data_IF_010789627460
#
_entry.id   IF_010789627460
#
_cell.length_a   1.000
_cell.length_b   1.000
_cell.length_c   1.000
_cell.angle_alpha   90.00
_cell.angle_beta   90.00
_cell.angle_gamma   90.00
#
_symmetry.space_group_name_H-M   'P 1'
#
loop_
_entity.id
_entity.type
_entity.pdbx_description
1 polymer ?
#
# COMPACT_ATOMS: atom_id res chain seq x y z
N UNK A 1 -98.96 -43.56 -10.34
CA UNK A 1 -98.46 -42.91 -9.83
C UNK A 1 -96.77 -43.82 -9.90
N UNK A 2 -96.18 -43.46 -10.51
CA UNK A 2 -94.53 -44.45 -10.94
C UNK A 2 -93.63 -43.37 -10.32
N UNK A 3 -93.05 -43.57 -9.23
CA UNK A 3 -91.56 -42.85 -8.91
C UNK A 3 -90.32 -43.78 -9.22
N UNK A 4 -89.86 -43.68 -10.33
CA UNK A 4 -88.85 -44.05 -10.37
C UNK A 4 -87.68 -44.00 -9.65
N UNK A 5 -87.22 -44.60 -8.73
CA UNK A 5 -85.64 -44.37 -7.86
C UNK A 5 -85.52 -45.42 -8.21
N UNK A 6 -83.75 -45.07 -8.80
CA UNK A 6 -83.01 -45.73 -8.97
C UNK A 6 -81.87 -45.32 -9.98
N UNK A 7 -81.22 -44.53 -9.80
CA UNK A 7 -79.50 -44.52 -10.36
C UNK A 7 -78.84 -43.34 -9.70
N UNK A 8 -77.62 -44.10 -9.06
CA UNK A 8 -77.11 -43.00 -8.52
C UNK A 8 -75.54 -44.19 -7.84
N UNK A 9 -75.39 -45.31 -8.88
CA UNK A 9 -74.30 -45.60 -7.49
C UNK A 9 -73.14 -46.15 -9.10
N UNK A 10 -73.57 -45.97 -9.78
CA UNK A 10 -72.72 -46.33 -11.37
C UNK A 10 -71.40 -45.24 -11.23
N UNK A 11 -71.40 -44.18 -10.53
CA UNK A 11 -70.15 -43.17 -11.04
C UNK A 11 -69.05 -43.29 -10.48
N UNK A 12 -68.93 -44.06 -9.36
CA UNK A 12 -67.90 -44.40 -8.47
C UNK A 12 -66.42 -45.47 -8.77
N UNK A 13 -66.96 -46.15 -9.94
CA UNK A 13 -65.78 -47.15 -10.87
C UNK A 13 -65.17 -46.42 -11.39
N UNK A 14 -65.83 -45.35 -12.38
CA UNK A 14 -64.85 -44.72 -12.94
C UNK A 14 -63.63 -43.80 -12.88
N UNK A 15 -63.94 -43.30 -11.61
CA UNK A 15 -62.70 -42.56 -11.41
C UNK A 15 -61.49 -43.37 -10.48
N UNK A 16 -61.13 -44.34 -10.57
CA UNK A 16 -60.02 -45.21 -9.80
C UNK A 16 -59.02 -44.94 -10.66
N UNK A 17 -59.05 -45.48 -11.68
CA UNK A 17 -57.78 -44.55 -12.52
C UNK A 17 -57.29 -43.50 -13.05
N UNK A 18 -57.96 -42.41 -12.76
CA UNK A 18 -57.81 -41.11 -12.59
C UNK A 18 -56.50 -40.37 -11.54
N UNK A 19 -57.34 -41.59 -10.06
CA UNK A 19 -56.45 -41.14 -9.17
C UNK A 19 -55.22 -41.15 -9.06
N UNK A 20 -54.87 -42.71 -10.12
CA UNK A 20 -53.25 -43.20 -9.88
C UNK A 20 -52.53 -42.39 -10.93
N UNK A 21 -52.95 -42.18 -12.26
CA UNK A 21 -52.50 -40.72 -13.26
C UNK A 21 -52.34 -39.72 -12.55
N UNK A 22 -52.65 -39.16 -11.40
CA UNK A 22 -52.25 -37.66 -10.65
C UNK A 22 -51.46 -38.51 -9.99
N UNK A 23 -51.31 -39.50 -8.60
CA UNK A 23 -50.50 -39.82 -7.72
C UNK A 23 -49.11 -40.34 -8.53
N UNK A 24 -48.96 -40.85 -9.47
CA UNK A 24 -48.10 -41.01 -10.58
C UNK A 24 -47.16 -39.56 -11.32
N UNK A 25 -48.18 -38.57 -11.97
CA UNK A 25 -47.73 -37.77 -12.42
C UNK A 25 -46.96 -36.32 -11.12
N UNK A 26 -47.43 -36.81 -10.09
CA UNK A 26 -46.72 -35.97 -8.71
C UNK A 26 -45.44 -36.78 -7.78
N UNK A 27 -45.30 -37.58 -8.01
CA UNK A 27 -44.26 -38.88 -7.78
C UNK A 27 -42.99 -38.02 -8.59
N UNK A 28 -43.24 -38.49 -10.23
CA UNK A 28 -42.58 -38.26 -10.82
C UNK A 28 -41.85 -36.61 -11.31
N UNK A 29 -43.12 -35.73 -10.66
CA UNK A 29 -42.68 -34.30 -9.96
C UNK A 29 -41.73 -34.40 -9.38
N UNK A 30 -42.23 -35.09 -7.84
CA UNK A 30 -41.16 -34.69 -6.86
C UNK A 30 -40.16 -34.96 -7.19
N UNK A 31 -39.31 -36.17 -7.90
CA UNK A 31 -38.46 -37.12 -8.25
C UNK A 31 -37.39 -35.83 -9.40
N UNK A 32 -38.24 -35.22 -9.93
CA UNK A 32 -37.91 -34.11 -11.07
C UNK A 32 -37.06 -32.93 -10.18
N UNK A 33 -38.28 -32.29 -8.93
CA UNK A 33 -37.74 -31.69 -8.48
C UNK A 33 -37.22 -31.82 -6.85
N UNK A 34 -36.90 -32.96 -7.23
CA UNK A 34 -35.52 -33.65 -5.89
C UNK A 34 -33.97 -34.11 -6.10
N UNK A 35 -34.08 -34.18 -7.75
CA UNK A 35 -32.83 -34.30 -8.40
C UNK A 35 -32.34 -33.14 -8.82
N UNK A 36 -33.39 -32.05 -9.28
CA UNK A 36 -32.51 -30.62 -9.30
C UNK A 36 -32.09 -30.13 -8.67
N UNK A 37 -32.41 -30.09 -7.21
CA UNK A 37 -32.04 -29.80 -6.14
C UNK A 37 -30.42 -30.20 -5.78
N UNK A 38 -30.17 -31.60 -6.50
CA UNK A 38 -29.00 -32.16 -5.67
C UNK A 38 -27.79 -31.68 -7.00
N UNK A 39 -28.01 -31.43 -7.97
CA UNK A 39 -27.36 -30.73 -9.20
C UNK A 39 -27.46 -29.31 -9.46
N UNK A 40 -28.33 -28.28 -8.38
CA UNK A 40 -27.99 -26.89 -8.21
C UNK A 40 -27.33 -27.29 -6.72
N UNK A 41 -27.52 -28.03 -5.84
CA UNK A 41 -26.46 -27.96 -4.42
C UNK A 41 -25.07 -28.20 -4.85
N UNK A 42 -24.26 -29.36 -6.13
CA UNK A 42 -23.20 -29.60 -6.21
C UNK A 42 -22.66 -28.00 -7.12
N UNK A 43 -23.46 -27.67 -8.13
CA UNK A 43 -23.09 -26.44 -8.69
C UNK A 43 -22.50 -25.44 -7.72
N UNK A 44 -23.34 -25.10 -6.47
CA UNK A 44 -23.42 -24.05 -5.80
C UNK A 44 -22.45 -24.11 -4.97
N UNK A 45 -21.84 -25.31 -4.88
CA UNK A 45 -20.24 -25.84 -3.57
C UNK A 45 -19.15 -25.93 -4.98
N UNK A 46 -19.34 -26.06 -6.00
CA UNK A 46 -18.38 -25.61 -6.66
C UNK A 46 -18.40 -24.24 -6.93
N UNK A 47 -19.10 -23.43 -7.04
CA UNK A 47 -19.44 -22.23 -7.23
C UNK A 47 -18.66 -21.09 -6.04
N UNK A 48 -18.63 -22.04 -4.13
CA UNK A 48 -17.53 -21.29 -3.53
C UNK A 48 -16.15 -22.00 -3.39
N UNK A 49 -15.73 -22.63 -3.91
CA UNK A 49 -14.47 -23.11 -3.96
C UNK A 49 -13.85 -22.27 -5.26
N UNK A 50 -14.76 -22.44 -6.27
CA UNK A 50 -14.11 -21.15 -7.84
C UNK A 50 -13.93 -19.86 -7.32
N UNK A 51 -15.12 -19.27 -5.96
CA UNK A 51 -14.83 -17.59 -5.56
C UNK A 51 -13.07 -17.74 -4.54
N UNK A 52 -13.20 -19.21 -3.22
CA UNK A 52 -11.69 -18.82 -3.20
C UNK A 52 -10.81 -19.14 -3.38
N UNK A 53 -10.88 -19.98 -5.23
CA UNK A 53 -9.61 -20.05 -5.78
C UNK A 53 -9.33 -18.81 -6.50
N UNK A 54 -10.14 -18.07 -7.38
CA UNK A 54 -10.12 -16.86 -8.02
C UNK A 54 -9.49 -15.67 -7.42
N UNK A 55 -9.90 -15.35 -5.61
CA UNK A 55 -10.03 -14.65 -4.79
C UNK A 55 -8.29 -14.55 -4.68
N UNK A 56 -7.52 -15.84 -3.92
CA UNK A 56 -6.94 -16.31 -3.88
C UNK A 56 -5.59 -15.48 -5.11
N UNK A 57 -6.03 -15.82 -6.06
CA UNK A 57 -4.91 -15.99 -7.48
C UNK A 57 -5.17 -14.45 -7.99
N UNK A 58 -5.72 -13.63 -7.73
CA UNK A 58 -6.22 -12.78 -8.12
C UNK A 58 -5.31 -11.52 -6.98
N UNK A 59 -5.84 -11.89 -5.60
CA UNK A 59 -4.47 -11.52 -4.47
C UNK A 59 -2.94 -11.88 -4.75
N UNK A 60 -2.59 -12.61 -4.91
CA UNK A 60 -1.40 -13.32 -5.26
C UNK A 60 -0.74 -12.33 -6.30
N UNK A 61 -1.25 -12.52 -7.53
CA UNK A 61 -1.16 -11.82 -9.38
C UNK A 61 -0.99 -10.82 -8.59
N UNK A 62 -1.90 -9.90 -8.39
CA UNK A 62 -1.83 -8.66 -7.84
C UNK A 62 -1.10 -8.28 -7.10
N UNK A 63 -0.15 -9.12 -6.54
CA UNK A 63 1.49 -8.83 -5.74
C UNK A 63 2.09 -8.65 -5.88
N UNK A 64 2.32 -9.19 -7.33
CA UNK A 64 3.62 -9.55 -8.03
C UNK A 64 3.19 -8.34 -9.56
N UNK A 65 2.19 -7.35 -9.17
CA UNK A 65 3.15 -6.18 -10.21
C UNK A 65 4.38 -5.88 -10.07
N UNK A 66 5.53 -5.75 -10.87
CA UNK A 66 6.12 -4.68 -10.90
C UNK A 66 7.01 -4.31 -11.79
N UNK A 67 8.21 -4.53 -12.10
CA UNK A 67 8.53 -3.27 -13.29
C UNK A 67 8.52 -4.42 -14.51
N UNK A 68 8.61 -5.73 -14.27
CA UNK A 68 8.83 -6.99 -15.29
C UNK A 68 7.59 -6.84 -15.88
N UNK A 69 6.54 -6.25 -15.67
CA UNK A 69 4.93 -6.14 -16.47
C UNK A 69 4.35 -7.47 -16.01
N UNK A 70 2.96 -7.02 -16.40
CA UNK A 70 1.72 -8.22 -16.20
C UNK A 70 1.78 -9.41 -16.21
N UNK A 71 3.03 -9.71 -17.21
CA UNK A 71 3.39 -11.19 -17.31
C UNK A 71 3.79 -12.03 -15.86
N UNK A 72 4.66 -11.75 -14.81
CA UNK A 72 5.17 -11.85 -14.11
C UNK A 72 3.74 -12.20 -12.82
N UNK A 73 2.26 -11.26 -12.54
CA UNK A 73 1.40 -10.98 -12.46
C UNK A 73 0.71 -12.18 -12.38
N UNK A 74 0.56 -12.53 -13.88
CA UNK A 74 -0.36 -13.65 -14.17
C UNK A 74 0.32 -15.12 -14.01
N UNK A 75 1.57 -15.08 -13.95
CA UNK A 75 2.18 -16.43 -14.25
C UNK A 75 2.29 -16.55 -12.37
N UNK A 76 2.29 -16.06 -11.36
CA UNK A 76 2.03 -15.70 -10.02
C UNK A 76 0.47 -16.38 -9.53
N UNK A 77 -0.20 -15.50 -10.48
CA UNK A 77 -1.95 -15.62 -10.39
C UNK A 77 -2.28 -17.38 -10.77
N UNK A 78 -1.48 -17.93 -12.07
CA UNK A 78 -1.44 -19.15 -12.35
C UNK A 78 -0.52 -20.62 -11.85
N UNK A 79 -0.12 -20.10 -10.85
CA UNK A 79 0.96 -21.02 -9.92
C UNK A 79 -0.04 -21.52 -8.38
N UNK A 80 -1.03 -20.20 -8.25
CA UNK A 80 -1.62 -20.15 -6.84
C UNK A 80 -2.75 -21.27 -7.80
N UNK A 81 -3.66 -21.24 -8.84
CA UNK A 81 -4.40 -22.00 -9.22
C UNK A 81 -4.03 -23.59 -9.72
N UNK A 82 -2.77 -24.00 -10.12
CA UNK A 82 -2.24 -24.75 -10.75
C UNK A 82 -2.56 -26.04 -9.57
N UNK A 83 -2.20 -25.93 -7.96
CA UNK A 83 -2.57 -27.21 -7.04
C UNK A 83 -3.68 -27.43 -7.01
N UNK A 84 -4.80 -26.06 -7.14
CA UNK A 84 -5.62 -26.40 -6.58
C UNK A 84 -6.58 -26.98 -7.88
N UNK A 85 -6.40 -26.45 -8.77
CA UNK A 85 -7.52 -26.99 -9.94
C UNK A 85 -6.58 -28.10 -10.86
N UNK A 86 -5.48 -28.73 -10.10
CA UNK A 86 -5.16 -29.89 -10.81
C UNK A 86 -4.10 -29.65 -12.12
N UNK A 87 -3.62 -28.20 -12.73
CA UNK A 87 -2.91 -28.34 -13.19
C UNK A 87 -1.00 -28.23 -12.91
N UNK A 88 -0.62 -28.07 -14.38
CA UNK A 88 1.11 -27.78 -13.79
C UNK A 88 1.38 -26.38 -14.85
N UNK A 89 2.08 -25.58 -14.67
CA UNK A 89 2.38 -24.67 -15.56
C UNK A 89 3.90 -25.45 -16.26
N UNK A 90 4.01 -24.58 -17.74
CA UNK A 90 3.63 -23.99 -18.42
C UNK A 90 2.04 -24.12 -18.53
N UNK A 91 1.22 -23.44 -19.29
CA UNK A 91 -0.37 -23.75 -19.86
C UNK A 91 -0.57 -22.61 -20.54
N UNK A 92 -1.05 -23.00 -21.93
CA UNK A 92 -1.06 -22.41 -23.57
C UNK A 92 -0.10 -21.62 -23.38
N UNK A 93 -0.73 -19.94 -23.62
CA UNK A 93 0.40 -19.05 -24.03
C UNK A 93 1.50 -18.69 -22.65
N UNK A 94 1.03 -18.86 -21.73
CA UNK A 94 1.64 -18.85 -20.11
C UNK A 94 2.74 -19.95 -20.17
N UNK A 95 3.49 -19.52 -20.28
CA UNK A 95 5.13 -20.40 -20.73
C UNK A 95 6.16 -20.17 -19.41
N UNK A 96 6.52 -18.83 -19.21
CA UNK A 96 7.23 -18.36 -17.96
C UNK A 96 6.39 -17.09 -17.17
N UNK A 97 7.69 -16.95 -16.38
CA UNK A 97 7.21 -15.57 -15.34
C UNK A 97 7.35 -14.12 -16.16
N UNK A 98 8.31 -14.52 -17.53
CA UNK A 98 8.20 -13.20 -18.40
C UNK A 98 7.35 -13.36 -19.59
N UNK A 99 6.65 -14.18 -19.68
CA UNK A 99 5.64 -14.87 -21.08
C UNK A 99 4.31 -15.46 -20.38
N UNK A 100 3.62 -14.62 -19.52
CA UNK A 100 2.13 -14.97 -19.58
C UNK A 100 1.55 -14.08 -19.92
N UNK A 101 0.98 -13.83 -20.47
CA UNK A 101 0.11 -12.51 -21.64
C UNK A 101 -1.59 -12.81 -20.68
N UNK A 102 -2.12 -11.37 -20.78
CA UNK A 102 -3.69 -11.55 -20.14
C UNK A 102 -4.44 -12.77 -21.74
N UNK A 103 -5.37 -13.21 -20.92
CA UNK A 103 -5.79 -14.45 -22.20
C UNK A 103 -7.08 -14.69 -21.09
N UNK A 104 -7.50 -16.35 -21.68
CA UNK A 104 -8.50 -17.22 -21.43
C UNK A 104 -7.35 -18.59 -21.69
N UNK A 105 -7.34 -19.13 -20.62
CA UNK A 105 -6.51 -20.61 -20.33
C UNK A 105 -7.10 -21.72 -20.33
N UNK A 106 -7.44 -22.95 -20.77
CA UNK A 106 -7.98 -23.93 -20.68
C UNK A 106 -7.29 -25.30 -20.12
N UNK A 107 -7.11 -25.38 -18.33
CA UNK A 107 -6.98 -26.79 -17.63
C UNK A 107 -7.80 -27.15 -17.16
N UNK A 108 -7.59 -28.68 -17.10
CA UNK A 108 -8.49 -29.32 -16.49
C UNK A 108 -9.65 -29.49 -16.70
N UNK A 109 -10.42 -28.98 -17.24
CA UNK A 109 -11.83 -28.69 -17.46
C UNK A 109 -12.48 -27.43 -17.32
N UNK A 110 -11.52 -26.32 -16.10
CA UNK A 110 -11.71 -24.89 -16.43
C UNK A 110 -11.57 -24.34 -17.61
N UNK A 111 -11.85 -22.73 -17.85
CA UNK A 111 -11.46 -21.96 -18.07
C UNK A 111 -11.19 -20.67 -16.99
N UNK A 112 -10.02 -20.08 -17.31
CA UNK A 112 -9.27 -19.24 -16.17
C UNK A 112 -8.90 -17.81 -17.49
N UNK A 113 -9.80 -16.89 -17.03
CA UNK A 113 -9.72 -15.29 -17.89
C UNK A 113 -8.30 -14.38 -17.02
N UNK A 114 -7.36 -13.85 -17.71
CA UNK A 114 -6.73 -13.20 -16.64
C UNK A 114 -6.53 -12.19 -17.64
N UNK A 115 -7.50 -10.62 -16.78
CA UNK A 115 -7.63 -9.61 -17.49
C UNK A 115 -7.20 -8.62 -16.85
N UNK A 116 -6.11 -8.17 -17.36
CA UNK A 116 -5.09 -6.34 -16.70
C UNK A 116 -6.64 -4.75 -17.02
N UNK A 117 -6.80 -4.15 -15.55
CA UNK A 117 -7.29 -3.31 -15.72
C UNK A 117 -6.83 -1.75 -15.51
N UNK A 118 -6.73 -0.70 -15.98
CA UNK A 118 -5.91 0.28 -15.96
C UNK A 118 -7.14 1.13 -14.92
N UNK A 119 -6.54 1.80 -14.28
CA UNK A 119 -7.31 3.24 -13.57
C UNK A 119 -7.35 4.48 -14.50
N UNK A 120 -8.05 4.82 -14.99
CA UNK A 120 -8.03 6.25 -15.69
C UNK A 120 -7.59 7.09 -14.38
N UNK A 121 -6.51 8.00 -15.68
CA UNK A 121 -5.84 8.98 -14.50
C UNK A 121 -4.18 8.59 -14.35
N UNK A 122 -3.63 7.51 -15.66
CA UNK A 122 -2.66 7.03 -15.39
C UNK A 122 -1.13 8.13 -14.84
N UNK A 123 -0.55 7.44 -13.87
CA UNK A 123 0.88 7.83 -14.26
C UNK A 123 1.41 6.37 -14.55
N UNK A 124 2.32 6.32 -15.95
CA UNK A 124 2.83 5.30 -16.29
C UNK A 124 2.60 4.03 -16.38
N UNK A 125 2.49 3.13 -17.54
CA UNK A 125 2.40 1.63 -17.91
C UNK A 125 2.48 0.15 -17.11
N UNK A 126 2.10 0.76 -16.05
CA UNK A 126 1.57 -1.06 -15.18
C UNK A 126 -0.13 -1.34 -14.84
N UNK A 127 -0.79 -2.29 -15.28
CA UNK A 127 -1.99 -2.36 -14.52
C UNK A 127 -1.93 -2.47 -12.79
N UNK A 128 -3.23 -1.23 -12.95
CA UNK A 128 -3.48 -1.38 -11.13
C UNK A 128 -4.57 -2.50 -10.73
N UNK A 129 -4.53 -3.41 -11.66
CA UNK A 129 -5.90 -4.13 -11.30
C UNK A 129 -5.38 -5.18 -11.81
N UNK A 130 -5.96 -6.79 -11.31
CA UNK A 130 -5.78 -8.13 -11.59
C UNK A 130 -7.38 -8.75 -11.57
N UNK A 131 -7.91 -9.24 -12.80
CA UNK A 131 -9.17 -9.72 -13.14
C UNK A 131 -8.77 -10.95 -12.97
N UNK A 132 -9.49 -12.21 -12.08
CA UNK A 132 -8.87 -13.19 -12.41
C UNK A 132 -11.00 -14.28 -12.21
N UNK A 133 -11.02 -14.80 -13.62
CA UNK A 133 -12.56 -15.21 -13.89
C UNK A 133 -11.85 -16.87 -14.21
N UNK A 134 -12.78 -17.55 -13.13
CA UNK A 134 -12.67 -18.97 -13.21
C UNK A 134 -14.03 -19.63 -13.84
N UNK A 135 -14.18 -20.38 -14.64
CA UNK A 135 -15.32 -21.17 -15.07
C UNK A 135 -15.36 -22.28 -14.91
N UNK A 136 -16.10 -23.10 -14.75
CA UNK A 136 -16.39 -24.92 -14.75
C UNK A 136 -17.56 -25.45 -15.54
N UNK A 137 -17.03 -26.28 -16.20
CA UNK A 137 -18.22 -27.21 -16.69
C UNK A 137 -18.13 -28.76 -16.07
N UNK A 138 -19.20 -28.47 -15.32
CA UNK A 138 -19.37 -30.06 -15.12
C UNK A 138 -20.42 -30.89 -15.63
N UNK A 139 -19.82 -32.50 -16.02
CA UNK A 139 -21.54 -33.00 -15.83
C UNK A 139 -22.64 -33.12 -14.81
N UNK A 140 -23.99 -32.49 -15.28
CA UNK A 140 -25.07 -32.88 -14.65
C UNK A 140 -25.11 -34.17 -14.47
N UNK A 141 -25.81 -34.76 -12.76
CA UNK A 141 -25.97 -35.63 -12.77
C UNK A 141 -27.13 -36.28 -12.67
N UNK A 142 -28.24 -35.30 -13.14
CA UNK A 142 -29.55 -35.56 -13.45
C UNK A 142 -30.49 -34.51 -14.90
N UNK A 143 -29.85 -33.53 -14.39
CA UNK A 143 -30.39 -32.83 -15.19
C UNK A 143 -30.29 -33.51 -16.86
N UNK A 144 -29.29 -33.93 -16.86
CA UNK A 144 -29.20 -35.14 -18.29
C UNK A 144 -30.45 -35.65 -18.37
N UNK A 145 -31.01 -36.14 -17.57
CA UNK A 145 -32.43 -36.74 -18.16
C UNK A 145 -33.62 -35.96 -18.73
N UNK A 146 -33.63 -34.82 -18.35
CA UNK A 146 -34.05 -33.71 -18.86
C UNK A 146 -33.89 -32.71 -19.77
N UNK A 147 -32.36 -33.55 -20.63
CA UNK A 147 -31.56 -32.67 -21.54
C UNK A 147 -30.33 -32.02 -21.94
N UNK A 148 -30.50 -31.34 -20.34
CA UNK A 148 -29.15 -30.56 -19.83
C UNK A 148 -27.98 -31.64 -19.11
N UNK A 149 -26.86 -31.77 -19.93
CA UNK A 149 -26.02 -32.33 -19.89
C UNK A 149 -24.74 -32.18 -19.25
N UNK A 150 -24.69 -30.56 -18.90
CA UNK A 150 -23.47 -29.95 -18.28
C UNK A 150 -24.17 -28.76 -17.38
N UNK A 151 -23.01 -28.54 -16.66
CA UNK A 151 -23.46 -27.26 -15.46
C UNK A 151 -22.16 -26.17 -15.97
N UNK A 152 -22.46 -25.25 -16.21
CA UNK A 152 -21.52 -24.21 -16.24
C UNK A 152 -21.36 -23.19 -15.08
N UNK A 153 -20.55 -23.64 -14.13
CA UNK A 153 -20.01 -22.46 -12.92
C UNK A 153 -18.81 -21.41 -12.88
N UNK A 154 -19.73 -20.38 -12.31
CA UNK A 154 -18.25 -19.44 -12.86
C UNK A 154 -18.12 -18.42 -11.47
N UNK A 155 -16.58 -18.40 -11.02
CA UNK A 155 -16.76 -17.00 -10.24
C UNK A 155 -15.55 -16.41 -10.85
N UNK A 156 -15.76 -14.87 -9.99
CA UNK A 156 -14.74 -13.56 -10.48
C UNK A 156 -14.15 -13.18 -9.34
N UNK A 157 -12.47 -12.80 -9.41
CA UNK A 157 -12.25 -11.70 -8.50
C UNK A 157 -11.49 -11.27 -9.18
N UNK A 158 -11.73 -10.01 -8.25
CA UNK A 158 -10.72 -8.32 -8.88
C UNK A 158 -9.98 -7.97 -7.67
N UNK A 159 -8.77 -8.32 -7.94
CA UNK A 159 -7.96 -7.62 -6.78
C UNK A 159 -7.11 -6.57 -7.23
N UNK A 160 -6.77 -5.17 -6.74
CA UNK A 160 -5.86 -4.22 -7.03
C UNK A 160 -4.59 -4.60 -6.19
N UNK A 161 -3.27 -3.72 -6.70
CA UNK A 161 -2.15 -4.10 -6.52
C UNK A 161 -2.43 -2.95 -5.25
N UNK A 162 -1.43 -3.74 -4.05
CA UNK A 162 -1.59 -3.34 -2.75
C UNK A 162 -0.63 -1.76 -3.05
N UNK A 163 -1.31 -1.53 -2.28
CA UNK A 163 -1.11 0.77 -2.01
C UNK A 163 0.44 0.86 -2.15
N UNK A 164 1.04 1.98 -1.77
CA UNK A 164 1.62 3.24 -2.56
C UNK A 164 3.07 2.57 -2.72
N UNK A 165 2.96 2.37 -4.15
CA UNK A 165 4.36 2.05 -5.02
C UNK A 165 5.51 3.25 -5.04
N UNK A 166 6.11 3.84 -4.35
CA UNK A 166 7.12 4.42 -4.30
C UNK A 166 8.00 3.72 -5.02
N UNK A 167 8.31 3.82 -6.62
CA UNK A 167 9.39 3.32 -6.75
C UNK A 167 10.91 3.45 -6.68
N UNK A 168 11.52 2.93 -5.23
CA UNK A 168 12.56 3.75 -4.37
C UNK A 168 12.17 4.57 -3.91
N UNK A 169 12.66 4.93 -2.39
CA UNK A 169 13.00 6.60 -1.96
C UNK A 169 14.06 6.40 -2.83
N UNK A 170 14.30 7.35 -4.11
CA UNK A 170 15.00 7.31 -5.16
C UNK A 170 16.44 8.32 -4.47
N UNK A 171 15.44 9.66 -3.33
CA UNK A 171 16.80 10.07 -3.12
C UNK A 171 16.38 10.04 -1.29
N UNK A 172 17.59 10.68 -0.19
CA UNK A 172 17.89 10.86 0.75
C UNK A 172 17.05 12.23 1.19
N UNK A 173 17.09 13.33 0.69
CA UNK A 173 16.62 14.69 0.59
C UNK A 173 16.05 14.84 -0.91
N UNK A 174 13.91 15.26 -0.84
CA UNK A 174 13.97 15.99 -2.42
C UNK A 174 13.16 17.24 -2.04
N UNK A 175 13.54 18.12 -2.12
CA UNK A 175 12.44 19.33 -2.97
C UNK A 175 11.96 19.54 -4.25
N UNK A 176 10.86 19.17 -4.25
CA UNK A 176 10.18 18.78 -5.19
C UNK A 176 9.86 19.69 -6.24
N UNK A 177 10.01 21.12 -5.52
CA UNK A 177 9.29 22.42 -6.65
C UNK A 177 9.99 23.56 -6.11
N UNK A 178 10.46 23.42 -5.17
CA UNK A 178 11.67 24.89 -4.94
C UNK A 178 13.05 24.86 -4.60
N UNK A 179 13.89 25.28 -3.83
CA UNK A 179 15.00 24.61 -3.31
C UNK A 179 15.32 24.06 -2.22
N UNK A 180 16.40 23.80 -1.82
CA UNK A 180 16.54 22.51 -1.08
C UNK A 180 18.43 23.25 -0.30
N UNK A 181 18.00 24.83 0.64
CA UNK A 181 18.89 25.54 0.57
C UNK A 181 19.36 26.03 2.11
N UNK A 182 20.24 25.97 2.70
CA UNK A 182 20.89 26.80 3.98
C UNK A 182 21.09 27.98 3.66
N UNK A 183 20.09 29.04 4.85
CA UNK A 183 19.89 30.30 4.87
C UNK A 183 20.18 30.55 5.87
N UNK A 184 21.29 30.87 6.37
CA UNK A 184 22.05 31.37 7.90
C UNK A 184 23.07 32.39 8.38
N UNK A 185 22.95 32.52 9.45
CA UNK A 185 24.56 32.43 9.68
C UNK A 185 25.20 31.72 10.79
N UNK A 186 26.88 31.62 11.04
CA UNK A 186 27.22 30.41 11.60
C UNK A 186 28.10 28.95 11.05
N UNK A 187 28.12 28.05 12.00
CA UNK A 187 28.77 26.75 11.30
C UNK A 187 27.90 25.93 10.73
N UNK A 188 26.56 25.94 10.83
CA UNK A 188 25.68 24.98 10.95
C UNK A 188 25.96 24.15 9.62
N UNK A 189 25.92 22.75 9.49
CA UNK A 189 26.87 21.78 8.68
C UNK A 189 25.14 20.43 8.51
N UNK A 190 25.17 20.76 7.16
CA UNK A 190 24.02 19.40 6.77
C UNK A 190 24.87 18.42 6.33
N UNK A 191 24.51 17.00 6.47
CA UNK A 191 25.24 15.79 5.61
C UNK A 191 24.21 15.05 5.67
N UNK A 192 24.49 14.54 3.94
CA UNK A 192 23.20 13.68 3.60
C UNK A 192 24.21 12.50 2.85
N UNK A 193 24.28 11.58 3.40
CA UNK A 193 24.29 10.61 3.34
C UNK A 193 24.19 9.39 1.59
N UNK A 194 22.68 9.96 0.80
CA UNK A 194 22.27 9.58 -0.07
C UNK A 194 22.12 10.21 -1.12
N UNK A 195 21.20 9.96 -2.61
CA UNK A 195 21.07 10.67 -3.45
C UNK A 195 20.44 11.71 -3.04
N UNK A 196 20.51 13.08 -4.22
CA UNK A 196 19.40 14.04 -3.52
C UNK A 196 18.97 14.53 -4.94
N UNK A 197 18.08 15.07 -4.57
CA UNK A 197 16.91 16.24 -5.70
C UNK A 197 16.57 17.22 -5.32
N UNK A 198 16.67 18.44 -6.48
CA UNK A 198 16.14 19.73 -5.69
C UNK A 198 15.96 20.51 -7.22
N UNK A 199 14.62 20.67 -7.21
CA UNK A 199 13.93 21.56 -8.08
C UNK A 199 14.39 23.18 -8.37
N UNK A 200 15.20 23.37 -7.29
CA UNK A 200 15.67 25.08 -7.62
C UNK A 200 17.48 24.51 -6.96
N UNK A 201 17.85 25.54 -6.31
CA UNK A 201 19.43 25.57 -5.66
C UNK A 201 19.32 24.10 -4.68
N UNK A 202 20.33 23.74 -4.97
CA UNK A 202 21.03 22.72 -3.07
C UNK A 202 22.24 23.74 -3.04
N UNK A 203 21.86 23.42 -1.41
CA UNK A 203 23.59 23.72 -0.29
C UNK A 203 23.48 24.94 -0.07
N UNK A 204 24.39 25.33 0.33
CA UNK A 204 24.72 26.98 0.87
C UNK A 204 24.07 27.85 0.29
N UNK A 205 23.07 29.12 0.28
CA UNK A 205 23.27 30.01 -0.32
C UNK A 205 24.23 31.41 0.35
N UNK A 206 24.83 30.93 1.28
CA UNK A 206 25.58 32.50 2.25
C UNK A 206 26.95 31.58 2.82
N UNK A 207 28.02 31.91 2.54
CA UNK A 207 29.22 31.51 3.84
C UNK A 207 28.72 31.85 5.34
N UNK A 208 28.60 31.31 6.64
CA UNK A 208 30.12 30.19 6.64
C UNK A 208 29.63 28.87 6.71
N UNK A 209 28.05 28.17 6.33
CA UNK A 209 27.94 27.39 5.88
C UNK A 209 28.40 25.97 5.18
N UNK A 210 27.97 24.91 5.03
CA UNK A 210 28.08 23.95 4.17
C UNK A 210 27.64 22.76 4.34
N UNK A 211 26.79 22.24 2.84
CA UNK A 211 26.16 21.09 2.79
C UNK A 211 27.18 20.12 2.30
N UNK A 212 27.48 19.07 3.35
CA UNK A 212 28.40 17.80 2.69
C UNK A 212 27.84 16.45 2.35
N UNK A 213 28.53 15.81 1.24
CA UNK A 213 27.49 14.90 0.55
C UNK A 213 28.83 14.33 0.06
N UNK A 214 29.21 12.50 0.65
CA UNK A 214 29.79 11.77 0.07
C UNK A 214 29.73 11.42 -1.39
N UNK A 215 30.85 11.31 -1.58
CA UNK A 215 30.82 10.75 -3.61
C UNK A 215 29.99 9.21 -3.87
N UNK A 216 30.24 8.50 -2.73
CA UNK A 216 29.37 7.34 -2.81
C UNK A 216 28.62 6.94 -1.36
N UNK A 217 27.69 7.07 -1.96
CA UNK A 217 26.36 6.59 -0.78
C UNK A 217 26.63 5.35 0.42
N UNK A 218 26.45 6.38 1.68
CA UNK A 218 26.69 5.52 2.80
C UNK A 218 25.38 5.28 3.35
N UNK A 219 25.17 4.23 4.29
CA UNK A 219 24.32 4.03 4.97
C UNK A 219 23.86 4.54 6.24
N UNK A 220 23.17 4.44 7.27
CA UNK A 220 22.57 4.74 8.70
C UNK A 220 23.95 5.11 9.50
N UNK A 221 24.34 3.79 9.24
CA UNK A 221 25.68 3.75 10.13
C UNK A 221 27.51 4.47 9.82
N UNK A 222 26.66 4.85 8.71
CA UNK A 222 28.36 5.52 8.12
C UNK A 222 29.02 4.50 7.26
N UNK A 223 28.55 3.40 7.04
CA UNK A 223 29.09 2.69 6.14
C UNK A 223 29.09 2.78 4.85
N UNK A 224 29.99 2.38 3.94
CA UNK A 224 29.54 2.76 2.50
C UNK A 224 28.80 1.71 1.96
N UNK A 225 27.54 1.72 1.04
CA UNK A 225 26.56 0.75 0.66
C UNK A 225 27.03 -0.17 -0.37
N UNK A 226 26.30 -1.39 -0.36
CA UNK A 226 26.96 -2.46 -0.85
C UNK A 226 27.23 -2.29 -2.16
N UNK A 227 28.51 -2.51 -2.95
CA UNK A 227 28.69 -1.98 -4.21
C UNK A 227 28.95 -0.44 -4.38
N UNK A 228 29.13 -0.07 -3.47
CA UNK A 228 29.56 1.44 -3.94
C UNK A 228 29.22 1.95 -4.72
N UNK A 229 27.44 2.20 -4.60
CA UNK A 229 27.52 3.07 -5.84
C UNK A 229 27.41 4.62 -5.65
N UNK A 230 27.73 4.95 -6.82
CA UNK A 230 27.66 6.44 -6.68
C UNK A 230 26.76 7.37 -5.72
N UNK A 231 26.77 8.69 -5.23
CA UNK A 231 25.51 9.47 -4.80
C UNK A 231 25.82 10.43 -5.89
N UNK A 232 24.62 10.90 -6.04
CA UNK A 232 24.40 11.62 -7.42
C UNK A 232 23.58 12.80 -6.82
N UNK A 233 23.65 14.15 -7.50
CA UNK A 233 22.75 15.51 -7.26
C UNK A 233 22.13 15.30 -8.63
N UNK A 234 20.43 15.08 -8.64
CA UNK A 234 19.98 15.59 -10.00
C UNK A 234 18.97 17.33 -9.51
N UNK A 235 18.94 17.83 -10.39
CA UNK A 235 18.62 19.24 -10.44
C UNK A 235 17.14 19.32 -11.17
N UNK A 236 16.08 20.03 -11.48
CA UNK A 236 14.71 19.74 -12.04
C UNK A 236 14.70 21.08 -12.67
N UNK A 237 15.19 22.47 -12.07
CA UNK A 237 15.04 23.50 -12.52
C UNK A 237 16.48 23.79 -13.86
N UNK A 238 16.33 24.33 -14.75
CA UNK A 238 17.76 24.84 -15.64
C UNK A 238 18.15 26.24 -14.86
N UNK A 239 19.71 25.46 -14.42
CA UNK A 239 20.69 26.92 -14.26
C UNK A 239 20.58 26.94 -12.79
N UNK A 240 20.16 26.36 -12.12
CA UNK A 240 20.19 26.28 -10.33
C UNK A 240 21.35 26.47 -9.60
N UNK A 241 21.52 27.52 -8.81
CA UNK A 241 23.22 27.33 -8.07
C UNK A 241 23.38 25.71 -7.25
N UNK A 242 24.12 25.07 -7.08
CA UNK A 242 24.84 24.22 -6.83
C UNK A 242 26.05 24.48 -5.59
N UNK A 243 25.88 24.58 -4.20
CA UNK A 243 26.84 25.09 -3.48
C UNK A 243 27.01 23.79 -2.34
N UNK A 244 27.47 22.56 -2.55
CA UNK A 244 27.83 21.66 -1.47
C UNK A 244 29.49 21.31 -1.87
N UNK A 245 29.65 20.70 -1.06
CA UNK A 245 30.96 19.94 -1.59
C UNK A 245 30.67 18.50 -0.81
N UNK A 246 32.15 17.69 -1.31
CA UNK A 246 32.15 16.49 -1.25
C UNK A 246 33.14 16.25 0.03
N UNK A 247 32.36 15.36 1.17
CA UNK A 247 33.14 15.12 2.24
C UNK A 247 34.01 14.06 2.27
N UNK A 248 34.82 13.68 1.08
CA UNK A 248 35.84 12.91 0.80
C UNK A 248 36.54 13.49 -0.28
N UNK A 249 36.04 14.58 -1.09
CA UNK A 249 37.24 15.13 -2.25
C UNK A 249 36.62 14.99 -3.09
N UNK A 250 35.91 13.76 -3.52
CA UNK A 250 35.70 13.15 -4.55
C UNK A 250 34.80 13.95 -5.85
N UNK A 251 34.71 13.95 -7.06
CA UNK A 251 33.62 14.31 -7.97
C UNK A 251 32.25 13.98 -7.48
N UNK A 252 31.15 14.27 -7.48
CA UNK A 252 29.92 13.84 -7.23
C UNK A 252 28.79 14.14 -8.65
N UNK A 253 28.66 13.40 -9.62
CA UNK A 253 27.53 13.17 -10.68
C UNK A 253 26.33 14.08 -10.24
N UNK A 254 26.35 14.76 -11.00
CA UNK A 254 25.29 16.41 -11.34
C UNK A 254 24.15 16.03 -12.67
N UNK A 255 23.12 15.76 -12.35
CA UNK A 255 22.44 15.71 -13.66
C UNK A 255 21.51 16.70 -13.62
N UNK A 256 20.86 17.63 -14.64
CA UNK A 256 20.34 18.57 -15.00
C UNK A 256 19.22 18.05 -15.88
N UNK A 257 17.56 19.31 -15.72
CA UNK A 257 16.62 18.98 -16.06
C UNK A 257 16.04 18.06 -15.82
N UNK A 258 16.26 17.28 -14.40
CA UNK A 258 15.66 16.00 -14.15
C UNK A 258 14.60 15.98 -13.63
N UNK A 259 12.96 15.97 -14.71
CA UNK A 259 11.92 15.72 -13.99
C UNK A 259 11.38 15.15 -12.89
N UNK A 260 10.97 16.39 -11.90
CA UNK A 260 10.42 16.14 -10.20
C UNK A 260 9.97 15.06 -9.71
N UNK A 261 10.47 13.72 -9.11
CA UNK A 261 10.18 12.47 -9.03
C UNK A 261 8.50 12.36 -8.50
N UNK A 262 7.74 12.46 -9.57
CA UNK A 262 6.36 12.89 -9.29
C UNK A 262 5.43 11.44 -9.45
N UNK A 263 6.35 10.24 -9.18
CA UNK A 263 5.52 8.65 -9.81
C UNK A 263 4.89 8.83 -8.32
N UNK A 264 3.98 9.34 -7.53
CA UNK A 264 2.96 9.16 -7.08
C UNK A 264 1.83 8.23 -6.95
N UNK A 265 1.98 7.49 -5.86
CA UNK A 265 0.87 6.20 -5.63
C UNK A 265 -0.48 6.75 -4.95
N UNK A 266 -1.31 7.15 -5.08
CA UNK A 266 -2.84 7.93 -4.27
C UNK A 266 -3.57 7.14 -3.13
N UNK A 267 -2.71 5.53 -2.85
CA UNK A 267 -3.01 4.88 -2.35
C UNK A 267 -2.24 5.44 -0.53
N UNK A 268 -2.98 6.08 0.10
CA UNK A 268 -2.54 6.77 1.96
C UNK A 268 -2.21 4.94 2.66
N UNK A 269 -1.34 5.05 3.76
CA UNK A 269 -1.88 4.59 4.85
C UNK A 269 -3.26 4.51 5.05
N UNK A 270 -3.84 3.35 5.45
CA UNK A 270 -5.14 3.35 6.36
C UNK A 270 -4.97 3.02 7.95
N UNK A 271 -5.75 3.73 8.30
CA UNK A 271 -5.88 3.08 10.05
C UNK A 271 -6.41 1.67 9.98
N UNK A 272 -6.22 0.85 11.07
CA UNK A 272 -6.40 -0.32 11.08
C UNK A 272 -8.36 -0.53 12.42
N UNK A 273 -9.02 -1.59 11.73
CA UNK A 273 -10.34 -1.74 11.79
C UNK A 273 -11.35 -1.24 10.90
N UNK A 274 -12.09 -2.17 10.80
CA UNK A 274 -13.51 -1.66 10.01
C UNK A 274 -14.86 -1.55 10.93
N UNK A 275 -15.38 -0.16 10.93
CA UNK A 275 -14.47 0.31 10.81
C UNK A 275 -13.37 0.73 11.53
N UNK A 276 -12.63 2.04 11.16
CA UNK A 276 -11.38 2.20 11.86
C UNK A 276 -11.92 3.25 13.32
N UNK A 277 -11.46 3.21 14.50
CA UNK A 277 -11.61 4.08 15.53
C UNK A 277 -11.36 5.66 15.29
N UNK A 278 -12.48 6.39 15.70
CA UNK A 278 -12.89 7.80 15.19
C UNK A 278 -12.64 8.48 16.74
N UNK A 279 -11.76 9.24 17.10
CA UNK A 279 -11.38 10.38 17.85
C UNK A 279 -11.46 11.33 17.81
N UNK A 280 -12.36 12.25 18.53
CA UNK A 280 -12.42 13.67 18.89
C UNK A 280 -11.97 14.28 19.97
N UNK A 281 -11.24 12.98 20.76
CA UNK A 281 -10.56 13.97 22.52
C UNK A 281 -9.58 13.10 22.58
N UNK A 282 -8.87 14.06 23.31
CA UNK A 282 -7.57 13.27 23.91
C UNK A 282 -7.82 12.19 24.80
N UNK A 283 -8.69 12.23 25.28
CA UNK A 283 -8.76 11.38 26.49
C UNK A 283 -9.75 10.31 26.04
N UNK A 284 -10.66 10.33 24.42
CA UNK A 284 -10.83 9.04 24.16
C UNK A 284 -9.50 7.99 23.56
N UNK A 285 -8.59 8.93 23.02
CA UNK A 285 -7.34 8.57 22.05
C UNK A 285 -6.38 7.53 22.69
N UNK A 286 -6.53 8.02 24.50
CA UNK A 286 -5.39 7.86 25.15
C UNK A 286 -5.46 5.91 25.42
N UNK A 287 -4.79 5.12 25.29
CA UNK A 287 -4.99 3.72 26.44
C UNK A 287 -4.62 3.87 28.07
N UNK A 288 -4.93 3.02 28.76
CA UNK A 288 -5.31 3.21 30.26
C UNK A 288 -3.73 3.43 30.93
N UNK A 289 -2.35 3.14 29.94
CA UNK A 289 -1.68 3.77 30.54
C UNK A 289 -0.96 5.22 29.94
N UNK A 290 -1.88 5.74 29.12
CA UNK A 290 -1.90 6.73 28.86
C UNK A 290 -1.03 7.15 27.33
N UNK A 291 -0.92 5.68 26.87
CA UNK A 291 -0.68 6.19 25.40
C UNK A 291 -1.11 6.44 24.10
N UNK A 292 -1.17 6.90 23.14
CA UNK A 292 -1.61 7.64 21.92
C UNK A 292 -1.97 5.87 21.27
N UNK A 293 -3.51 5.87 20.79
CA UNK A 293 -4.39 4.71 19.88
C UNK A 293 -3.78 5.16 19.05
N UNK A 294 -3.72 3.99 17.58
CA UNK A 294 -3.93 4.46 16.38
C UNK A 294 -5.31 4.28 15.97
N UNK A 295 -5.56 5.18 14.75
CA UNK A 295 -7.08 5.61 14.25
C UNK A 295 -6.97 6.87 13.73
N UNK A 296 -8.36 7.52 13.55
CA UNK A 296 -8.65 8.63 13.32
C UNK A 296 -8.73 9.61 14.31
N UNK A 297 -7.88 11.06 13.83
CA UNK A 297 -8.20 11.85 14.78
C UNK A 297 -8.63 12.93 14.10
N UNK A 298 -9.39 13.51 14.71
CA UNK A 298 -10.27 14.80 13.84
C UNK A 298 -10.73 16.28 15.00
N UNK A 299 -9.89 17.13 14.03
CA UNK A 299 -9.65 18.79 15.32
C UNK A 299 -8.54 18.57 16.18
N UNK A 300 -7.57 17.55 16.13
CA UNK A 300 -6.65 17.72 17.00
C UNK A 300 -5.62 16.37 16.75
N UNK A 301 -4.49 16.67 16.96
CA UNK A 301 -3.15 15.80 16.35
C UNK A 301 -2.38 15.27 18.31
N UNK A 302 -2.13 13.65 17.98
CA UNK A 302 -1.57 13.20 19.47
C UNK A 302 -0.21 14.17 19.81
N UNK A 303 0.12 14.69 20.95
CA UNK A 303 1.19 15.53 21.07
C UNK A 303 1.43 15.30 22.58
N UNK A 304 2.88 14.86 22.54
CA UNK A 304 3.61 13.98 23.88
C UNK A 304 2.94 13.07 24.27
N UNK A 305 4.03 12.63 25.23
CA UNK A 305 3.67 11.21 25.58
C UNK A 305 4.33 10.03 24.47
N UNK A 306 3.80 8.55 24.95
CA UNK A 306 4.38 7.79 23.86
C UNK A 306 3.15 7.40 22.69
N UNK A 307 3.50 6.83 21.81
CA UNK A 307 2.44 6.66 20.13
C UNK A 307 2.28 4.29 20.67
N UNK A 308 1.28 4.21 20.69
CA UNK A 308 1.34 3.09 20.39
C UNK A 308 1.70 2.38 18.57
N UNK A 309 2.39 1.33 18.57
CA UNK A 309 2.55 1.07 17.07
C UNK A 309 1.45 0.85 15.88
N UNK A 310 1.38 1.61 14.76
CA UNK A 310 0.21 1.67 14.11
C UNK A 310 -0.14 3.16 13.10
N UNK A 311 -0.97 3.09 12.86
CA UNK A 311 -1.89 4.23 11.33
C UNK A 311 -2.51 4.87 12.29
N UNK A 312 -2.39 6.59 12.19
CA UNK A 312 -2.98 8.09 12.95
C UNK A 312 -2.84 8.94 11.61
N UNK A 313 -4.41 8.56 11.71
CA UNK A 313 -5.01 9.38 10.33
C UNK A 313 -5.22 10.67 10.86
N UNK A 314 -4.85 11.97 10.49
CA UNK A 314 -5.58 13.38 11.36
C UNK A 314 -5.71 13.83 10.09
N UNK A 315 -7.01 14.42 10.77
CA UNK A 315 -8.23 15.26 9.58
C UNK A 315 -8.69 16.56 10.69
N UNK A 316 -9.26 17.57 9.43
CA UNK A 316 -9.56 19.01 9.98
C UNK A 316 -8.88 19.62 10.93
N UNK A 317 -7.40 19.37 11.17
CA UNK A 317 -6.34 19.83 12.49
C UNK A 317 -5.75 21.10 11.76
N UNK A 318 -5.89 22.15 12.52
CA UNK A 318 -5.22 23.92 12.66
C UNK A 318 -3.67 23.36 13.28
N UNK A 319 -2.61 23.50 12.52
CA UNK A 319 -1.41 23.71 13.52
C UNK A 319 -1.28 22.44 14.26
N UNK A 320 -0.65 21.42 13.72
CA UNK A 320 0.09 20.47 14.32
C UNK A 320 1.30 20.36 14.96
N UNK A 321 0.99 20.39 16.48
CA UNK A 321 2.29 19.90 17.45
C UNK A 321 2.26 18.65 17.51
N UNK A 322 3.14 17.99 17.41
CA UNK A 322 3.65 16.45 18.07
C UNK A 322 4.36 16.79 19.31
N UNK A 323 5.26 17.81 19.81
CA UNK A 323 5.85 17.91 21.07
C UNK A 323 6.64 17.26 20.90
N UNK A 324 6.97 17.05 22.50
CA UNK A 324 7.82 15.31 22.51
C UNK A 324 7.43 14.17 22.84
N UNK A 325 6.68 13.57 21.82
CA UNK A 325 6.25 12.46 20.99
C UNK A 325 7.38 11.59 21.19
N UNK A 326 6.78 10.41 21.47
CA UNK A 326 7.69 9.12 21.03
C UNK A 326 7.17 7.36 20.92
N UNK A 327 8.05 7.02 20.38
CA UNK A 327 7.28 5.74 20.16
C UNK A 327 7.06 4.95 21.54
N UNK A 328 6.29 3.76 21.94
CA UNK A 328 6.42 3.08 23.26
C UNK A 328 7.29 2.27 23.44
N UNK A 329 8.08 2.41 22.55
CA UNK A 329 9.41 1.39 22.39
C UNK A 329 10.36 2.64 21.29
N UNK A 330 11.07 3.67 22.11
CA UNK A 330 11.53 4.46 21.53
C UNK A 330 12.97 3.40 21.44
N UNK A 331 13.86 3.54 19.95
CA UNK A 331 14.37 2.91 19.70
C UNK A 331 15.59 3.84 18.77
N UNK A 332 16.67 4.49 19.25
CA UNK A 332 17.41 5.67 18.67
C UNK A 332 17.70 5.31 16.70
N UNK A 333 17.25 6.09 15.90
CA UNK A 333 17.41 6.19 14.72
C UNK A 333 18.63 5.10 14.30
N UNK A 334 17.66 4.53 13.03
CA UNK A 334 18.38 3.10 12.48
C UNK A 334 18.71 1.84 13.85
N UNK A 335 17.65 1.54 14.79
CA UNK A 335 17.43 1.07 15.49
C UNK A 335 16.32 0.00 15.76
N UNK A 336 16.00 -1.11 15.73
CA UNK A 336 14.88 -2.12 14.93
C UNK A 336 14.03 -1.77 17.27
N UNK A 337 12.69 -1.49 16.18
CA UNK A 337 11.01 -1.94 17.34
C UNK A 337 10.29 -2.84 16.62
N UNK A 338 10.21 -4.01 17.03
CA UNK A 338 9.40 -4.60 16.10
C UNK A 338 7.63 -4.88 16.95
N UNK A 339 7.58 -3.72 17.79
CA UNK A 339 5.78 -3.67 18.33
C UNK A 339 5.90 -2.20 18.66
N UNK A 340 6.15 -0.92 18.14
CA UNK A 340 5.96 0.19 18.77
C UNK A 340 5.89 1.07 17.48
N UNK A 341 6.31 0.84 16.06
CA UNK A 341 6.31 1.52 15.00
C UNK A 341 5.31 2.83 14.49
N UNK A 342 5.42 4.08 14.06
CA UNK A 342 4.31 4.84 13.56
C UNK A 342 4.58 5.55 12.07
N UNK A 343 2.95 5.62 11.90
CA UNK A 343 2.88 6.09 10.89
C UNK A 343 2.03 7.73 10.54
N UNK A 344 2.12 8.41 10.82
CA UNK A 344 0.87 9.80 10.95
C UNK A 344 0.48 10.34 9.46
N UNK A 345 -0.39 10.18 9.19
CA UNK A 345 -1.25 10.72 7.81
C UNK A 345 -1.72 11.72 8.28
N UNK A 346 -1.57 12.51 7.23
CA UNK A 346 -2.20 14.19 6.80
C UNK A 346 -2.66 14.26 5.59
N UNK A 347 -4.22 14.74 6.12
CA UNK A 347 -4.89 15.10 4.38
C UNK A 347 -5.16 16.49 4.38
N UNK A 348 -5.67 16.65 2.78
CA UNK A 348 -6.31 18.32 2.57
C UNK A 348 -7.24 18.98 3.46
N UNK A 349 -7.65 18.33 4.56
CA UNK A 349 -8.30 18.94 5.61
C UNK A 349 -7.67 19.43 6.63
N UNK A 350 -6.22 18.88 6.72
CA UNK A 350 -5.52 19.58 7.74
C UNK A 350 -4.77 20.94 7.39
N UNK A 351 -4.57 21.66 8.09
CA UNK A 351 -4.08 23.02 7.68
C UNK A 351 -2.73 23.86 8.36
N UNK A 352 -2.29 24.64 7.99
CA UNK A 352 -0.63 25.42 9.08
C UNK A 352 0.19 24.76 9.01
N UNK A 353 0.96 24.69 10.02
CA UNK A 353 2.00 24.34 10.60
C UNK A 353 2.00 22.71 11.02
N UNK A 354 2.98 21.79 10.47
CA UNK A 354 3.04 20.69 11.32
C UNK A 354 4.41 20.77 12.19
N UNK A 355 4.44 21.35 13.49
CA UNK A 355 5.64 21.08 14.41
C UNK A 355 6.16 20.12 14.66
N UNK A 356 7.50 19.38 14.60
CA UNK A 356 8.43 18.49 14.72
C UNK A 356 9.59 18.35 15.73
N UNK A 357 9.52 19.91 16.56
CA UNK A 357 10.35 19.64 17.21
C UNK A 357 11.26 19.13 18.13
N UNK A 358 10.42 18.27 19.12
CA UNK A 358 10.49 17.37 19.72
C UNK A 358 10.29 16.34 19.55
N UNK A 359 9.67 15.79 18.44
CA UNK A 359 9.41 14.46 18.10
C UNK A 359 10.22 13.15 17.78
N UNK A 360 10.34 12.01 18.28
CA UNK A 360 11.14 10.91 18.27
C UNK A 360 10.31 9.68 17.99
N UNK A 361 10.42 9.39 16.47
CA UNK A 361 9.46 8.57 16.01
C UNK A 361 10.12 7.75 15.16
N UNK A 362 9.94 6.31 15.36
CA UNK A 362 10.07 5.44 14.27
C UNK A 362 8.93 4.98 13.29
N UNK A 363 9.46 4.93 12.27
CA UNK A 363 8.43 4.46 10.97
C UNK A 363 8.34 3.08 10.96
N UNK A 364 7.04 2.73 10.10
CA UNK A 364 6.73 1.41 10.60
C UNK A 364 7.84 0.24 10.28
N UNK A 365 8.35 -0.66 10.78
CA UNK A 365 9.19 -1.91 10.71
C UNK A 365 8.38 -3.06 9.77
N UNK A 366 8.92 -3.51 8.63
CA UNK A 366 7.94 -4.92 7.94
C UNK A 366 6.72 -5.08 8.71
N UNK A 367 5.49 -5.12 8.59
CA UNK A 367 4.28 -5.98 8.99
C UNK A 367 4.66 -7.51 8.88
N UNK A 368 5.25 -7.88 9.01
CA UNK A 368 5.42 -9.74 8.75
C UNK A 368 4.71 -10.26 10.18
N UNK A 369 3.66 -11.43 8.90
CA UNK A 369 2.63 -11.97 9.90
C UNK A 369 3.24 -12.60 11.26
N UNK A 370 3.16 -12.73 12.76
CA UNK A 370 3.15 -13.90 13.84
C UNK A 370 4.00 -14.97 13.49
N UNK A 371 4.91 -15.35 13.69
CA UNK A 371 5.91 -16.14 13.08
C UNK A 371 7.02 -16.12 12.36
N UNK A 372 6.72 -15.11 11.41
CA UNK A 372 8.15 -15.24 10.37
C UNK A 372 9.55 -15.41 10.80
N UNK A 373 10.12 -15.91 10.42
CA UNK A 373 11.53 -16.77 11.09
C UNK A 373 12.75 -16.47 9.67
N UNK A 374 12.59 -15.47 8.70
CA UNK A 374 13.19 -15.43 7.78
C UNK A 374 14.48 -14.11 8.09
N UNK A 375 15.42 -13.62 7.09
CA UNK A 375 16.43 -12.76 7.42
C UNK A 375 15.58 -11.68 7.21
N UNK A 376 15.41 -10.62 8.63
CA UNK A 376 14.67 -9.59 8.61
C UNK A 376 15.51 -8.83 7.50
N UNK A 377 14.53 -7.54 7.18
CA UNK A 377 15.19 -6.54 5.94
C UNK A 377 16.26 -5.51 7.35
N UNK A 378 17.10 -4.97 6.64
CA UNK A 378 18.16 -4.35 6.96
C UNK A 378 17.22 -2.90 7.79
N UNK A 379 17.51 -2.31 8.71
CA UNK A 379 17.28 -1.70 9.30
C UNK A 379 16.51 -0.20 9.04
N UNK A 380 15.12 0.66 8.73
CA UNK A 380 14.69 2.05 8.48
C UNK A 380 14.93 1.47 6.81
N UNK A 381 14.14 0.51 6.39
CA UNK A 381 14.05 0.27 5.09
C UNK A 381 12.82 0.08 4.26
N UNK A 382 11.82 0.94 5.29
CA UNK A 382 10.39 0.19 4.26
C UNK A 382 9.09 1.01 4.76
N UNK A 383 8.71 1.44 5.43
CA UNK A 383 7.63 2.60 5.97
C UNK A 383 7.85 4.19 5.90
N UNK A 384 6.25 4.62 6.15
CA UNK A 384 6.41 6.14 6.39
C UNK A 384 6.09 6.48 7.71
N UNK A 385 7.06 7.45 8.39
CA UNK A 385 6.87 8.27 9.69
C UNK A 385 5.78 9.21 8.96
N UNK A 386 5.76 10.15 8.26
CA UNK A 386 4.77 11.27 8.09
C UNK A 386 4.30 11.14 6.50
N UNK A 387 3.08 11.04 6.00
CA UNK A 387 2.41 11.01 4.85
C UNK A 387 1.40 12.10 4.78
N UNK A 388 1.82 12.78 3.81
CA UNK A 388 0.61 13.92 3.33
C UNK A 388 -0.31 13.32 1.97
N UNK A 389 -0.37 12.68 1.60
CA UNK A 389 -0.80 12.20 0.34
C UNK A 389 -0.21 12.80 -0.72
N UNK A 390 -0.54 12.29 -2.09
CA UNK A 390 -0.39 13.11 -3.23
C UNK A 390 -1.88 13.20 -3.68
N UNK A 391 -1.59 14.48 -4.97
CA UNK A 391 -2.43 14.98 -5.97
C UNK A 391 -3.32 16.51 -5.12
N UNK A 392 -4.34 16.85 -6.07
CA UNK A 392 -4.90 18.35 -5.62
C UNK A 392 -5.22 18.33 -3.96
N UNK A 393 -5.64 17.24 -4.00
CA UNK A 393 -6.01 16.93 -2.16
C UNK A 393 -4.78 16.74 -1.05
N UNK A 394 -3.87 16.62 -1.33
CA UNK A 394 -2.54 16.58 0.04
C UNK A 394 -2.58 17.16 0.77
N UNK A 395 -2.03 17.26 2.38
CA UNK A 395 -1.96 18.44 3.33
C UNK A 395 -0.43 19.28 2.78
N UNK A 396 -1.01 20.55 2.84
CA UNK A 396 -0.42 21.98 1.89
C UNK A 396 -0.36 22.86 2.96
N UNK A 397 0.96 23.12 3.38
CA UNK A 397 1.44 24.32 4.88
C UNK A 397 2.83 23.94 5.05
N UNK A 398 3.28 23.96 6.04
CA UNK A 398 4.76 24.25 6.99
C UNK A 398 5.03 23.08 7.55
N UNK A 399 6.72 22.69 7.34
CA UNK A 399 6.96 21.46 8.51
C UNK A 399 8.08 22.42 9.17
N UNK A 400 7.72 22.39 10.27
CA UNK A 400 8.69 23.31 11.26
C UNK A 400 9.81 22.59 12.17
N UNK A 401 10.79 23.17 12.41
CA UNK A 401 11.94 22.33 13.37
C UNK A 401 12.32 23.39 13.73
N UNK A 402 11.93 23.67 15.20
CA UNK A 402 12.56 25.33 16.24
C UNK A 402 13.62 24.90 16.85
N UNK A 403 14.22 25.97 17.37
CA UNK A 403 15.39 25.94 17.82
C UNK A 403 16.00 24.93 18.83
N UNK A 404 16.95 24.66 18.95
CA UNK A 404 17.55 23.71 19.64
C UNK A 404 16.61 22.00 19.54
N UNK A 405 16.01 22.17 18.94
CA UNK A 405 15.47 20.42 18.85
C UNK A 405 16.55 19.87 18.39
N UNK A 406 15.63 18.22 18.77
CA UNK A 406 16.54 16.73 19.25
C UNK A 406 15.36 16.13 18.35
N UNK A 407 14.75 16.23 17.43
CA UNK A 407 14.33 15.49 16.58
C UNK A 407 14.85 14.52 16.06
N UNK A 408 14.03 13.13 16.03
CA UNK A 408 14.75 11.74 15.78
C UNK A 408 14.27 11.01 14.49
N UNK A 409 13.80 11.41 13.86
CA UNK A 409 12.67 10.73 12.64
C UNK A 409 13.37 9.43 11.93
N UNK A 410 12.80 8.39 12.34
CA UNK A 410 13.57 7.19 11.31
C UNK A 410 12.13 6.64 9.66
N UNK A 411 12.40 6.53 8.80
CA UNK A 411 11.73 6.40 7.76
C UNK A 411 11.59 6.93 6.59
N UNK A 412 10.29 7.03 5.98
CA UNK A 412 10.18 7.92 5.12
C UNK A 412 8.80 9.16 5.31
N UNK A 413 9.39 10.42 5.32
CA UNK A 413 8.50 11.56 5.40
C UNK A 413 7.95 12.19 4.18
N UNK A 414 6.96 11.76 3.46
CA UNK A 414 6.34 12.20 2.37
C UNK A 414 5.63 13.34 1.86
N UNK A 415 5.67 15.03 2.08
CA UNK A 415 5.14 16.13 1.83
C UNK A 415 5.51 16.76 1.11
N UNK A 416 4.76 16.41 -0.40
CA UNK A 416 5.70 17.19 -1.52
C UNK A 416 5.04 18.40 -1.79
N UNK A 417 4.32 18.92 -0.99
CA UNK A 417 3.21 20.22 -1.25
C UNK A 417 3.98 21.15 -0.05
N UNK A 418 4.50 20.57 1.23
CA UNK A 418 4.92 21.41 2.31
C UNK A 418 6.18 21.91 2.36
N UNK A 419 6.03 22.83 2.47
CA UNK A 419 7.83 23.72 2.96
C UNK A 419 8.38 23.43 4.03
N UNK A 420 9.17 22.68 4.12
CA UNK A 420 10.69 22.18 5.52
C UNK A 420 11.05 23.68 5.97
N UNK A 421 10.94 24.10 7.24
CA UNK A 421 11.86 25.25 8.17
C UNK A 421 12.40 24.58 8.64
N UNK A 422 13.70 25.01 8.72
CA UNK A 422 14.47 24.28 9.91
C UNK A 422 15.41 25.70 10.79
N UNK A 423 15.48 25.52 12.22
CA UNK A 423 16.01 26.63 12.75
C UNK A 423 17.63 26.08 12.63
N UNK A 424 18.88 27.21 12.15
CA UNK A 424 20.30 26.79 12.37
C UNK A 424 20.67 26.42 13.49
N UNK A 425 20.09 26.70 14.98
CA UNK A 425 20.27 25.84 16.32
C UNK A 425 20.33 24.72 16.40
N UNK A 426 19.60 23.84 15.52
CA UNK A 426 18.53 22.88 15.51
C UNK A 426 19.57 21.83 15.05
N UNK A 427 19.46 20.50 15.77
CA UNK A 427 20.19 19.14 15.59
C UNK A 427 19.22 18.38 14.94
N UNK A 428 18.30 18.01 14.34
CA UNK A 428 17.67 16.87 14.07
C UNK A 428 18.34 16.03 13.13
N UNK A 429 18.38 14.97 13.68
CA UNK A 429 18.64 13.66 13.04
C UNK A 429 17.24 12.93 12.03
N UNK A 430 17.43 12.80 10.33
CA UNK A 430 16.60 12.21 9.65
C UNK A 430 17.57 11.01 8.98
N UNK A 431 16.72 9.26 9.61
CA UNK A 431 17.31 7.98 8.83
C UNK A 431 16.31 7.46 7.67
N UNK A 432 16.59 7.90 6.64
CA UNK A 432 15.71 7.29 5.29
C UNK A 432 15.53 8.18 4.05
N UNK A 433 14.19 8.95 4.03
CA UNK A 433 14.01 9.98 3.18
C UNK A 433 12.93 10.94 3.24
N UNK A 434 13.32 11.85 3.13
CA UNK A 434 12.69 13.03 3.08
C UNK A 434 12.38 13.97 1.68
N UNK A 435 11.12 13.78 1.55
CA UNK A 435 10.07 14.58 0.08
C UNK A 435 9.44 15.78 0.37
N UNK A 436 10.25 17.04 0.36
CA UNK A 436 9.02 18.19 0.33
C UNK A 436 9.05 19.15 -0.20
N UNK A 437 7.93 20.02 -0.46
CA UNK A 437 7.81 21.14 -1.99
C UNK A 437 9.59 21.66 -1.76
N UNK A 438 9.31 22.81 -0.69
CA UNK A 438 11.12 22.81 -0.10
C UNK A 438 11.64 22.86 1.26
N UNK A 439 13.12 23.26 1.01
CA UNK A 439 13.98 22.68 2.19
C UNK A 439 14.51 23.88 2.57
N UNK A 440 13.97 24.68 3.52
CA UNK A 440 15.29 25.78 3.91
C UNK A 440 15.29 25.65 5.35
N UNK A 441 16.66 26.01 5.47
CA UNK A 441 17.21 26.19 6.75
C UNK A 441 17.59 27.37 7.25
N UNK A 442 17.22 28.14 8.14
CA UNK A 442 17.07 29.58 8.72
C UNK A 442 17.92 29.78 9.95
N UNK A 443 18.78 30.56 10.11
CA UNK A 443 19.54 30.77 11.86
C UNK A 443 21.04 30.94 11.59
N UNK A 444 21.39 31.47 12.91
CA UNK A 444 22.64 31.69 13.20
C UNK A 444 23.95 30.91 13.94
N UNK A 445 23.29 29.34 14.01
CA UNK A 445 23.67 28.87 14.95
C UNK A 445 25.08 27.60 14.43
N UNK A 446 25.13 26.56 15.17
CA UNK A 446 25.68 25.99 15.14
C UNK A 446 25.02 24.16 15.15
N UNK A 447 24.01 24.09 15.13
CA UNK A 447 23.43 22.98 14.69
C UNK A 447 23.74 22.26 13.82
N UNK A 448 23.76 20.87 13.95
CA UNK A 448 23.98 19.88 12.97
C UNK A 448 22.99 18.76 12.19
N UNK A 449 22.45 18.97 10.99
CA UNK A 449 21.70 18.74 10.42
C UNK A 449 22.22 17.24 9.43
N UNK A 450 21.34 16.36 10.16
CA UNK A 450 22.02 14.92 9.48
C UNK A 450 20.87 14.32 8.69
N UNK A 451 20.85 13.86 7.67
CA UNK A 451 20.27 12.47 6.49
C UNK A 451 20.76 11.40 6.34
N UNK A 452 20.86 10.57 7.29
CA UNK A 452 21.15 9.31 6.95
C UNK A 452 20.41 8.67 5.72
N UNK A 453 20.94 8.20 5.32
CA UNK A 453 20.70 6.93 3.94
C UNK A 453 20.48 5.89 4.46
N UNK A 454 19.59 5.15 3.62
CA UNK A 454 19.40 3.72 4.03
C UNK A 454 19.47 3.34 2.53
N UNK A 455 20.80 2.56 2.40
CA UNK A 455 21.10 1.52 1.40
C UNK A 455 20.05 0.51 0.65
N UNK A 456 19.36 0.47 -0.10
CA UNK A 456 18.69 -0.47 -0.66
C UNK A 456 17.20 0.32 -0.01
N UNK A 457 16.68 1.64 0.47
CA UNK A 457 15.51 1.31 0.86
C UNK A 457 14.68 2.17 -0.21
N UNK A 458 13.48 1.01 -0.07
CA UNK A 458 12.34 0.46 -0.96
C UNK A 458 11.16 1.31 -0.37
N UNK A 459 10.41 1.85 -0.54
CA UNK A 459 8.98 2.10 -0.31
C UNK A 459 8.42 0.73 -0.37
N UNK A 460 8.27 0.15 0.38
CA UNK A 460 7.13 -0.96 0.70
C UNK A 460 5.49 -0.48 1.02
N UNK A 461 5.33 0.26 0.58
CA UNK A 461 3.95 0.08 0.75
C UNK A 461 2.43 -0.89 0.22
N UNK A 462 2.12 -1.28 1.23
CA UNK A 462 1.17 -2.73 0.38
C UNK A 462 1.27 -3.61 1.79
N UNK A 463 2.12 -3.29 3.09
CA UNK A 463 1.62 -4.30 3.78
C UNK A 463 0.26 -4.09 4.59
N UNK A 464 -0.42 -4.79 5.19
CA UNK A 464 -1.86 -5.28 4.66
C UNK A 464 -2.74 -4.14 5.36
N UNK A 465 -2.88 -2.56 4.93
CA UNK A 465 -4.26 -1.51 5.11
C UNK A 465 -5.39 -1.60 3.92
N UNK A 466 -4.73 -1.77 2.84
CA UNK A 466 -5.92 -1.88 1.97
C UNK A 466 -5.04 -2.59 0.17
N UNK A 467 -4.37 -3.84 0.26
CA UNK A 467 -4.66 -4.37 -1.09
C UNK A 467 -5.30 -5.71 -0.91
N UNK A 468 -6.23 -5.59 -1.01
CA UNK A 468 -7.66 -6.46 -0.95
C UNK A 468 -8.47 -6.67 -2.11
N UNK A 469 -9.43 -7.88 -2.14
CA UNK A 469 -10.21 -8.22 -2.80
C UNK A 469 -11.13 -7.07 -3.22
N UNK A 470 -11.38 -6.07 -4.46
CA UNK A 470 -12.54 -5.26 -5.20
C UNK A 470 -13.70 -6.43 -5.45
N UNK A 471 -14.43 -6.34 -4.78
CA UNK A 471 -15.76 -7.12 -4.49
C UNK A 471 -17.23 -5.89 -5.31
#
# INVERSE_FOLDING_TARGET
MRVNMLSRFQGRRAQRGQAIAIVAGMIVALVVLGTMVFDVGLAMSDRRNLQAHADAAALAGARSYGPAGPSNAHWVAMQYLAPVLGFSLPTGACSSSANCPAGTYSAAGYQITLSDSFRVNGIYNYPSVLDVVLTHQQPSIFARMVGYTQLTTAAAARASTPGPQFNGAAYAVAAVSGDAMINGGGAAFQTVGGPVYAYGSFGANNGPHSTGVPSVQTNYDGTTCPGSPPNQLDNGGGGNGLNYHTTDGNPLPTTSNVPPPNNYDNASPVPVGSPPPFYNTAVQAKDALGNWKPGIYNGFAPSGGAMNGGVYKIVNSANLSLGTITNTTYTASGTADPLGAVAIVLDSSDTGTLDITDAKLNGLDDLYPAGYTGTRDPMGTHNFVIFGGNGASGFAGTMSVGPAATTDLSGIIYLPKVDYSSNGNSSPEFTGSVIVASMTVTGGGNGVQVFHWVCDLKAVAGQPYQGGLLR
#
